data_IF_587178745867
#
_entry.id   IF_587178745867
#
_cell.length_a   1.000
_cell.length_b   1.000
_cell.length_c   1.000
_cell.angle_alpha   90.00
_cell.angle_beta   90.00
_cell.angle_gamma   90.00
#
_symmetry.space_group_name_H-M   'P 1'
#
loop_
_entity.id
_entity.type
_entity.pdbx_description
1 polymer ?
#
# COMPACT_ATOMS: atom_id res chain seq x y z
N UNK A 1 86.48 20.91 -33.60
CA UNK A 1 85.11 21.50 -33.67
C UNK A 1 84.09 20.32 -33.62
N UNK A 2 83.75 19.41 -32.34
CA UNK A 2 83.32 18.62 -32.02
C UNK A 2 81.86 18.35 -31.79
N UNK A 3 80.97 17.86 -32.70
CA UNK A 3 79.62 17.33 -32.71
C UNK A 3 79.35 16.86 -31.53
N UNK A 4 78.26 16.75 -30.07
CA UNK A 4 77.94 16.25 -29.45
C UNK A 4 77.06 15.11 -30.07
N UNK A 5 77.07 13.92 -29.42
CA UNK A 5 75.97 12.84 -29.98
C UNK A 5 74.68 12.97 -28.60
N UNK A 6 73.76 13.22 -29.04
CA UNK A 6 72.21 13.37 -28.41
C UNK A 6 71.95 11.95 -27.75
N UNK A 7 72.14 10.90 -26.94
CA UNK A 7 71.78 9.96 -26.00
C UNK A 7 70.59 10.32 -25.23
N UNK A 8 69.40 9.51 -26.09
CA UNK A 8 68.04 9.41 -25.75
C UNK A 8 67.97 8.37 -24.89
N UNK A 9 67.48 8.02 -23.54
CA UNK A 9 67.59 6.75 -22.90
C UNK A 9 65.92 6.15 -23.44
N UNK A 10 66.30 5.10 -23.90
CA UNK A 10 65.26 3.73 -23.86
C UNK A 10 64.26 3.31 -22.88
N UNK A 11 63.02 4.02 -23.22
CA UNK A 11 61.96 3.98 -22.18
C UNK A 11 61.67 2.13 -22.23
N UNK A 12 61.34 1.70 -21.07
CA UNK A 12 61.45 0.52 -20.73
C UNK A 12 60.39 0.31 -20.44
N UNK A 13 59.34 -0.28 -21.71
CA UNK A 13 58.17 -1.32 -21.91
C UNK A 13 57.63 -1.48 -20.57
N UNK A 14 56.96 -1.03 -19.75
CA UNK A 14 56.16 -1.56 -18.36
C UNK A 14 55.21 -3.12 -19.12
N UNK A 15 55.20 -4.09 -18.75
CA UNK A 15 54.26 -4.62 -19.13
C UNK A 15 52.95 -4.49 -18.70
N UNK A 16 52.19 -4.40 -19.56
CA UNK A 16 50.21 -4.53 -19.76
C UNK A 16 50.84 -5.51 -18.60
N UNK A 17 49.86 -5.18 -17.23
CA UNK A 17 49.18 -6.15 -16.85
C UNK A 17 48.03 -6.47 -17.87
N UNK A 18 47.90 -7.52 -18.02
CA UNK A 18 46.34 -8.95 -18.09
C UNK A 18 45.83 -8.62 -17.50
N UNK A 19 44.33 -7.66 -17.72
CA UNK A 19 43.58 -7.98 -17.01
C UNK A 19 42.47 -9.12 -16.51
N UNK A 20 42.65 -9.67 -15.05
CA UNK A 20 42.27 -10.85 -14.53
C UNK A 20 40.55 -10.74 -15.03
N UNK A 21 40.65 -11.84 -15.78
CA UNK A 21 39.30 -12.12 -16.41
C UNK A 21 38.05 -11.48 -16.12
N UNK A 22 37.19 -10.90 -16.41
CA UNK A 22 35.73 -10.45 -15.95
C UNK A 22 34.90 -11.03 -14.92
N UNK A 23 34.98 -12.76 -15.02
CA UNK A 23 34.46 -13.48 -14.38
C UNK A 23 34.91 -13.55 -12.52
N UNK A 24 35.83 -13.19 -12.27
CA UNK A 24 36.56 -13.07 -10.94
C UNK A 24 36.09 -12.13 -10.14
N UNK A 25 35.59 -11.29 -10.90
CA UNK A 25 35.28 -9.86 -9.53
C UNK A 25 33.65 -9.75 -9.47
N UNK A 26 32.82 -10.60 -10.44
CA UNK A 26 31.22 -10.80 -10.11
C UNK A 26 31.11 -11.88 -9.18
N UNK A 27 32.27 -12.74 -9.08
CA UNK A 27 32.64 -14.01 -8.43
C UNK A 27 32.32 -13.34 -6.79
N UNK A 28 33.12 -12.41 -6.70
CA UNK A 28 33.71 -12.04 -5.25
C UNK A 28 32.14 -11.07 -4.61
N UNK A 29 31.90 -10.68 -5.28
CA UNK A 29 30.74 -9.93 -5.19
C UNK A 29 29.60 -10.72 -4.73
N UNK A 30 28.81 -11.67 -6.00
CA UNK A 30 27.93 -11.92 -5.37
C UNK A 30 28.11 -13.50 -4.51
N UNK A 31 29.38 -14.14 -4.31
CA UNK A 31 29.85 -14.55 -3.55
C UNK A 31 29.52 -14.30 -1.85
N UNK A 32 29.81 -12.72 -1.79
CA UNK A 32 29.36 -11.78 -0.44
C UNK A 32 27.85 -12.07 -0.28
N UNK A 33 27.16 -12.25 -1.30
CA UNK A 33 25.76 -12.27 -1.01
C UNK A 33 25.55 -14.13 -0.22
N UNK A 34 26.46 -14.74 -0.76
CA UNK A 34 26.24 -16.34 0.29
C UNK A 34 27.07 -16.59 1.23
N UNK A 35 28.82 -15.53 1.35
CA UNK A 35 29.72 -15.49 2.38
C UNK A 35 29.41 -13.90 3.30
N UNK A 36 28.57 -13.52 2.82
CA UNK A 36 28.33 -12.16 4.16
C UNK A 36 28.53 -12.53 5.20
N UNK A 37 29.33 -11.53 6.15
CA UNK A 37 29.74 -12.18 7.76
C UNK A 37 28.13 -11.67 8.74
N UNK A 38 27.07 -11.72 8.09
CA UNK A 38 26.10 -11.67 8.10
C UNK A 38 25.00 -12.42 8.16
N UNK A 39 25.60 -13.55 7.05
CA UNK A 39 24.97 -14.77 6.73
C UNK A 39 25.33 -16.02 7.47
N UNK A 40 23.93 -16.34 8.29
CA UNK A 40 24.26 -17.37 8.89
C UNK A 40 25.10 -18.53 8.50
N UNK A 41 26.30 -19.35 8.71
CA UNK A 41 26.26 -20.96 8.35
C UNK A 41 25.23 -21.36 8.87
N UNK A 42 25.68 -22.59 7.44
CA UNK A 42 24.00 -23.30 6.95
C UNK A 42 23.27 -23.61 7.61
N UNK A 43 23.39 -24.01 9.23
CA UNK A 43 22.39 -24.80 9.96
C UNK A 43 21.09 -23.41 10.77
N UNK A 44 21.28 -21.88 10.39
CA UNK A 44 21.19 -21.35 11.19
C UNK A 44 19.98 -20.19 10.09
N UNK A 45 20.39 -20.29 8.72
CA UNK A 45 19.84 -19.55 8.08
C UNK A 45 18.37 -19.97 7.88
N UNK A 46 17.59 -20.95 7.89
CA UNK A 46 16.15 -21.08 8.04
C UNK A 46 15.48 -20.67 9.15
N UNK A 47 16.36 -21.10 10.26
CA UNK A 47 15.27 -20.61 11.46
C UNK A 47 15.10 -19.02 11.35
N UNK A 48 15.99 -18.58 10.77
CA UNK A 48 16.49 -16.88 10.98
C UNK A 48 15.46 -16.49 10.50
N UNK A 49 14.81 -16.73 9.19
CA UNK A 49 13.53 -16.16 7.97
C UNK A 49 12.59 -16.79 8.59
N UNK A 50 12.39 -17.76 9.18
CA UNK A 50 11.30 -18.32 10.32
C UNK A 50 10.74 -17.06 11.24
N UNK A 51 11.80 -16.52 12.02
CA UNK A 51 11.40 -15.54 13.03
C UNK A 51 11.09 -14.49 12.54
N UNK A 52 11.70 -13.53 11.40
CA UNK A 52 11.65 -12.99 10.82
C UNK A 52 10.25 -12.35 9.97
N UNK A 53 9.57 -13.63 9.51
CA UNK A 53 8.47 -13.51 8.78
C UNK A 53 7.10 -14.16 9.55
N UNK A 54 7.63 -14.32 10.84
CA UNK A 54 6.38 -15.16 12.14
C UNK A 54 5.89 -16.25 10.76
N UNK A 55 7.23 -17.27 10.63
CA UNK A 55 6.16 -18.32 9.52
C UNK A 55 5.43 -19.50 10.53
N UNK A 56 5.96 -19.74 12.04
CA UNK A 56 5.39 -20.63 12.83
C UNK A 56 3.88 -20.44 12.98
N UNK A 57 4.17 -18.96 14.03
CA UNK A 57 3.11 -18.17 14.09
C UNK A 57 2.09 -18.16 12.74
N UNK A 58 2.22 -17.44 11.67
CA UNK A 58 1.52 -17.80 10.62
C UNK A 58 0.72 -19.30 10.09
N UNK A 59 2.08 -20.30 10.45
CA UNK A 59 1.83 -21.77 10.10
C UNK A 59 0.45 -22.17 10.91
N UNK A 60 1.00 -22.06 12.08
CA UNK A 60 -0.14 -22.67 12.91
C UNK A 60 -1.44 -21.93 12.92
N UNK A 61 -1.76 -20.40 12.34
CA UNK A 61 -2.79 -19.57 12.38
C UNK A 61 -3.25 -20.19 10.74
N UNK A 62 -2.35 -20.62 9.78
CA UNK A 62 -3.54 -21.20 8.80
C UNK A 62 -3.75 -22.85 8.90
N UNK A 63 -3.28 -23.31 9.91
CA UNK A 63 -3.61 -24.95 10.05
C UNK A 63 -4.94 -24.60 10.56
N UNK A 64 -5.58 -23.38 11.98
CA UNK A 64 -6.22 -23.02 12.71
C UNK A 64 -7.70 -22.38 11.69
N UNK A 65 -7.47 -22.11 10.65
CA UNK A 65 -8.50 -21.38 9.73
C UNK A 65 -9.12 -22.70 8.64
N UNK A 66 -8.25 -23.16 8.33
CA UNK A 66 -7.99 -24.62 7.64
C UNK A 66 -9.13 -25.33 8.07
N UNK A 67 -9.14 -25.89 9.61
CA UNK A 67 -9.64 -26.48 10.35
C UNK A 67 -10.93 -25.79 10.25
N UNK A 68 -10.89 -24.62 10.76
CA UNK A 68 -11.87 -23.75 10.71
C UNK A 68 -13.41 -24.08 9.77
N UNK A 69 -12.63 -24.06 8.58
CA UNK A 69 -13.23 -23.83 7.27
C UNK A 69 -13.88 -25.34 6.73
N UNK A 70 -13.43 -26.64 7.94
CA UNK A 70 -14.18 -27.85 7.40
C UNK A 70 -15.08 -27.99 8.60
N UNK A 71 -15.24 -27.23 9.44
CA UNK A 71 -16.48 -27.34 10.05
C UNK A 71 -18.37 -27.07 9.51
N UNK A 72 -18.90 -27.60 9.30
CA UNK A 72 -19.67 -27.74 8.39
C UNK A 72 -20.82 -26.22 9.28
N UNK A 73 -20.71 -25.79 10.64
CA UNK A 73 -20.88 -24.92 11.00
C UNK A 73 -20.85 -23.52 10.26
N UNK A 74 -19.68 -23.29 10.06
CA UNK A 74 -18.98 -22.03 9.72
C UNK A 74 -19.98 -21.94 8.29
N UNK A 75 -20.10 -22.58 7.58
CA UNK A 75 -21.06 -22.36 6.15
C UNK A 75 -22.27 -21.66 6.42
N UNK A 76 -23.00 -22.12 7.62
CA UNK A 76 -24.02 -21.41 7.84
C UNK A 76 -23.84 -19.68 7.99
N UNK A 77 -23.04 -18.95 8.46
CA UNK A 77 -22.42 -17.67 8.14
C UNK A 77 -21.56 -17.52 6.49
N UNK A 78 -21.98 -16.70 5.89
CA UNK A 78 -21.48 -16.98 4.47
C UNK A 78 -20.57 -15.72 4.84
N UNK A 79 -20.53 -14.93 5.33
CA UNK A 79 -19.87 -13.47 5.57
C UNK A 79 -18.43 -13.76 6.28
N UNK A 80 -18.41 -15.05 7.56
CA UNK A 80 -17.56 -15.37 8.15
C UNK A 80 -17.08 -16.64 7.33
N UNK A 81 -17.13 -17.46 6.89
CA UNK A 81 -17.03 -18.24 5.64
C UNK A 81 -16.01 -17.81 4.53
N UNK A 82 -16.31 -16.02 4.27
CA UNK A 82 -15.67 -15.09 2.75
C UNK A 82 -14.66 -14.86 3.72
N UNK A 83 -14.80 -14.40 5.00
CA UNK A 83 -13.69 -13.71 6.12
C UNK A 83 -12.63 -14.94 5.80
N UNK A 84 -12.75 -16.05 5.98
CA UNK A 84 -11.60 -17.32 6.59
C UNK A 84 -11.48 -17.27 5.75
N UNK A 85 -11.81 -17.56 3.81
CA UNK A 85 -11.54 -17.95 3.29
C UNK A 85 -10.57 -17.14 2.28
N UNK A 86 -10.60 -15.81 2.50
CA UNK A 86 -9.92 -14.84 1.92
C UNK A 86 -8.40 -14.61 2.45
N UNK A 87 -8.68 -14.66 4.19
CA UNK A 87 -7.49 -14.79 5.30
C UNK A 87 -6.92 -16.23 5.07
N UNK A 88 -7.50 -17.23 5.15
CA UNK A 88 -6.97 -18.75 4.59
C UNK A 88 -5.73 -18.33 3.22
N UNK A 89 -6.43 -17.95 2.20
CA UNK A 89 -5.26 -17.75 0.76
C UNK A 89 -4.10 -16.49 0.85
N UNK A 90 -4.67 -15.65 1.68
CA UNK A 90 -3.07 -15.02 2.04
C UNK A 90 -2.49 -15.59 3.01
N UNK A 91 -2.49 -16.52 4.27
CA UNK A 91 -1.93 -17.44 4.68
C UNK A 91 -1.31 -17.95 4.04
N UNK A 92 -1.61 -18.67 3.05
CA UNK A 92 -1.14 -19.96 2.37
C UNK A 92 -0.35 -19.68 1.04
N UNK A 93 -0.43 -18.47 0.66
CA UNK A 93 0.25 -17.23 -0.42
C UNK A 93 1.78 -17.46 0.23
N UNK A 94 1.39 -16.93 1.78
CA UNK A 94 2.88 -16.57 2.72
C UNK A 94 4.29 -17.95 2.77
N UNK A 95 3.05 -18.71 3.48
CA UNK A 95 3.98 -19.69 4.06
C UNK A 95 4.08 -20.35 2.76
N UNK A 96 3.25 -21.05 1.92
CA UNK A 96 4.38 -21.94 0.85
C UNK A 96 5.17 -20.73 0.10
N UNK A 97 5.12 -19.32 0.02
CA UNK A 97 6.01 -19.09 -0.76
C UNK A 97 7.59 -19.03 0.42
N UNK A 98 7.27 -18.86 1.42
CA UNK A 98 8.41 -18.98 2.36
C UNK A 98 8.99 -20.46 2.69
N UNK A 99 8.10 -21.13 2.25
CA UNK A 99 8.22 -23.23 2.62
C UNK A 99 9.29 -23.41 1.37
N UNK A 100 9.34 -22.91 0.05
CA UNK A 100 9.59 -23.05 -1.20
C UNK A 100 10.90 -22.31 -1.00
N UNK A 101 11.36 -21.22 -0.74
CA UNK A 101 12.37 -20.60 -0.84
C UNK A 101 13.19 -20.78 0.70
N UNK A 102 12.89 -21.14 1.90
CA UNK A 102 13.83 -21.87 2.20
C UNK A 102 14.00 -23.61 1.81
N UNK A 103 13.52 -24.10 1.26
CA UNK A 103 14.30 -25.58 0.75
C UNK A 103 15.24 -25.28 -0.73
N UNK A 104 14.60 -24.40 -1.50
CA UNK A 104 15.48 -23.79 -2.73
C UNK A 104 16.61 -23.13 -1.92
N UNK A 105 16.75 -22.12 -0.86
CA UNK A 105 18.36 -22.12 -0.12
C UNK A 105 18.95 -22.54 0.39
N UNK A 106 18.05 -23.81 1.28
CA UNK A 106 18.52 -24.50 1.33
C UNK A 106 19.34 -25.98 0.67
N UNK A 107 18.98 -26.07 -0.88
CA UNK A 107 19.15 -27.00 -1.55
C UNK A 107 20.30 -26.36 -2.35
N UNK A 108 20.61 -24.41 -2.69
CA UNK A 108 21.36 -24.11 -3.36
C UNK A 108 23.04 -23.94 -2.60
N UNK A 109 23.09 -23.75 -0.90
CA UNK A 109 24.12 -23.99 -0.27
C UNK A 109 24.60 -25.54 -0.33
N UNK A 110 23.94 -26.84 -0.53
CA UNK A 110 24.34 -27.67 -0.35
C UNK A 110 25.11 -28.00 -1.52
N UNK A 111 24.45 -27.38 -2.86
CA UNK A 111 25.01 -27.33 -4.13
C UNK A 111 26.20 -26.73 -4.29
N UNK A 112 26.21 -25.96 -3.99
CA UNK A 112 27.51 -24.43 -3.56
C UNK A 112 28.97 -25.04 -2.77
N UNK A 113 28.41 -25.66 -1.43
CA UNK A 113 29.76 -26.40 -0.81
C UNK A 113 29.82 -27.90 -1.76
N UNK A 114 29.08 -28.36 -2.89
CA UNK A 114 29.86 -29.85 -3.37
C UNK A 114 30.52 -29.11 -4.76
N UNK A 115 29.71 -28.15 -5.38
CA UNK A 115 30.55 -27.88 -6.67
C UNK A 115 31.99 -26.81 -6.31
N UNK A 116 32.00 -26.56 -5.09
CA UNK A 116 33.27 -26.07 -4.62
C UNK A 116 34.35 -26.38 -4.45
N UNK A 117 33.89 -28.16 -3.75
CA UNK A 117 34.84 -28.91 -3.35
C UNK A 117 35.40 -29.62 -4.59
N UNK A 118 34.32 -29.71 -5.69
CA UNK A 118 34.73 -31.03 -6.92
C UNK A 118 35.42 -29.49 -7.77
N UNK A 119 35.30 -28.40 -7.26
CA UNK A 119 36.01 -27.54 -8.44
C UNK A 119 35.20 -27.41 -9.76
N UNK A 120 34.19 -27.38 -9.75
CA UNK A 120 33.12 -27.34 -11.17
C UNK A 120 32.57 -26.16 -11.16
N UNK A 121 33.42 -25.40 -11.96
CA UNK A 121 33.26 -23.84 -12.53
C UNK A 121 31.83 -23.60 -13.60
N UNK A 122 30.90 -24.94 -13.76
CA UNK A 122 30.24 -24.55 -15.12
C UNK A 122 28.63 -24.23 -13.72
N UNK A 123 28.49 -25.33 -12.61
CA UNK A 123 28.28 -25.65 -11.48
C UNK A 123 27.88 -24.93 -10.81
N UNK A 124 28.90 -23.88 -10.61
CA UNK A 124 29.18 -22.43 -9.30
C UNK A 124 28.35 -21.43 -10.33
N UNK A 125 28.30 -21.15 -11.71
CA UNK A 125 27.84 -19.69 -13.04
C UNK A 125 26.57 -20.27 -12.34
N UNK A 126 25.55 -21.88 -12.58
CA UNK A 126 24.57 -22.27 -12.33
C UNK A 126 23.55 -21.81 -11.33
N UNK A 127 24.57 -22.22 -9.75
CA UNK A 127 23.82 -21.49 -8.89
C UNK A 127 23.83 -20.09 -8.33
N UNK A 128 24.72 -19.30 -8.67
CA UNK A 128 25.01 -18.07 -9.14
C UNK A 128 23.53 -17.10 -9.89
N UNK A 129 23.69 -17.56 -10.64
CA UNK A 129 21.81 -17.51 -11.44
C UNK A 129 20.74 -17.95 -10.79
N UNK A 130 20.86 -18.84 -9.91
CA UNK A 130 19.68 -19.51 -8.84
C UNK A 130 19.53 -18.62 -7.50
N UNK A 131 20.66 -18.00 -7.33
CA UNK A 131 20.60 -17.44 -6.18
C UNK A 131 20.47 -16.01 -6.54
N UNK A 132 20.47 -15.54 -7.33
CA UNK A 132 20.38 -14.15 -7.58
C UNK A 132 18.65 -13.95 -8.09
N UNK A 133 18.10 -15.32 -8.94
CA UNK A 133 16.62 -15.19 -8.73
C UNK A 133 16.12 -15.41 -7.11
N UNK A 134 16.37 -16.00 -6.17
CA UNK A 134 16.21 -15.96 -4.84
C UNK A 134 15.86 -15.20 -4.11
N UNK A 135 17.26 -14.47 -4.49
CA UNK A 135 17.30 -12.89 -3.61
C UNK A 135 16.64 -11.65 -4.18
N UNK A 136 15.95 -11.69 -5.28
CA UNK A 136 14.74 -11.09 -6.22
C UNK A 136 13.68 -12.02 -5.12
N UNK A 137 13.26 -13.09 -5.07
CA UNK A 137 11.48 -13.97 -4.76
C UNK A 137 11.76 -13.19 -2.95
N UNK A 138 13.07 -13.21 -2.32
CA UNK A 138 13.33 -12.84 -0.95
C UNK A 138 12.71 -11.15 -0.56
N UNK A 139 13.31 -10.20 -1.71
CA UNK A 139 13.27 -8.69 -1.80
C UNK A 139 11.29 -8.73 -2.14
N UNK A 140 10.78 -9.59 -3.30
CA UNK A 140 9.21 -9.17 -3.08
C UNK A 140 8.47 -9.39 -2.24
N UNK A 141 9.16 -10.19 -1.52
CA UNK A 141 8.50 -10.92 0.15
C UNK A 141 8.49 -9.71 0.95
N UNK A 142 9.76 -9.61 1.16
CA UNK A 142 10.43 -8.12 2.32
C UNK A 142 9.24 -7.07 1.52
N UNK A 143 9.22 -6.70 0.10
CA UNK A 143 8.10 -5.65 -0.06
C UNK A 143 6.84 -5.57 0.19
N UNK A 144 6.07 -7.09 -0.08
CA UNK A 144 4.72 -7.80 0.74
C UNK A 144 4.43 -7.38 2.35
N UNK A 145 5.55 -7.51 3.01
CA UNK A 145 5.84 -7.36 4.57
C UNK A 145 5.43 -5.89 4.92
N UNK A 146 5.79 -4.95 3.64
CA UNK A 146 5.41 -3.76 4.19
C UNK A 146 3.50 -3.20 4.05
N UNK A 147 2.99 -3.86 3.41
CA UNK A 147 1.75 -4.02 3.44
C UNK A 147 1.31 -4.60 4.60
N UNK A 148 0.89 -4.09 5.81
CA UNK A 148 0.49 -4.51 7.04
C UNK A 148 -1.07 -4.34 7.45
N UNK A 149 -1.20 -2.60 6.91
CA UNK A 149 -2.48 -2.23 7.58
C UNK A 149 -3.89 -2.84 6.73
N UNK A 150 -4.84 -2.76 7.66
CA UNK A 150 -5.65 -3.64 6.69
C UNK A 150 -6.54 -3.11 5.44
N UNK A 151 -6.01 -1.28 5.51
CA UNK A 151 -6.49 -1.07 3.88
C UNK A 151 -5.54 -1.08 2.59
N UNK A 152 -4.62 -1.81 3.03
CA UNK A 152 -3.41 -2.15 2.17
C UNK A 152 -3.65 -2.31 0.74
N UNK A 153 -4.63 -3.61 1.01
CA UNK A 153 -4.77 -4.67 -0.45
C UNK A 153 -6.29 -3.86 -0.91
N UNK A 154 -6.87 -2.55 -0.54
CA UNK A 154 -7.93 -2.10 -1.20
C UNK A 154 -7.61 -1.12 -2.59
N UNK A 155 -8.41 -0.68 -3.06
CA UNK A 155 -8.58 -0.27 -4.32
C UNK A 155 -7.79 1.69 -3.78
N UNK A 156 -7.42 2.38 -4.24
CA UNK A 156 -7.16 3.69 -3.95
C UNK A 156 -7.78 4.66 -4.53
N UNK A 157 -8.62 5.98 -3.96
CA UNK A 157 -8.69 7.43 -4.74
C UNK A 157 -7.26 8.09 -4.49
N UNK A 158 -6.86 9.23 -5.59
CA UNK A 158 -6.15 9.63 -5.31
C UNK A 158 -6.46 11.33 -5.54
N UNK A 159 -6.71 12.23 -4.87
CA UNK A 159 -6.45 13.26 -4.96
C UNK A 159 -5.75 14.44 -5.17
N UNK A 160 -5.78 15.29 -6.37
CA UNK A 160 -4.76 16.50 -6.80
C UNK A 160 -4.99 17.77 -6.44
N UNK A 161 -4.74 18.26 -5.82
CA UNK A 161 -5.03 19.73 -5.75
C UNK A 161 -3.61 20.77 -5.94
N UNK A 162 -3.82 21.73 -7.04
CA UNK A 162 -3.11 22.54 -7.14
C UNK A 162 -3.18 23.99 -6.17
N UNK A 163 -1.77 24.16 -5.52
CA UNK A 163 -1.34 24.66 -4.74
C UNK A 163 -0.58 26.12 -4.81
N UNK A 164 0.05 26.76 -4.31
CA UNK A 164 0.06 28.25 -4.45
C UNK A 164 1.52 27.88 -5.61
N UNK A 165 1.32 28.92 -6.81
CA UNK A 165 1.95 29.54 -7.91
C UNK A 165 0.82 29.70 -9.39
N UNK A 166 -0.08 29.77 -8.89
CA UNK A 166 -0.96 30.44 -9.65
C UNK A 166 -1.03 29.20 -11.23
N UNK A 167 -1.21 29.73 -12.36
CA UNK A 167 -0.74 29.18 -13.75
C UNK A 167 0.30 27.99 -13.42
N UNK A 168 1.31 28.08 -13.14
CA UNK A 168 2.22 26.76 -12.74
C UNK A 168 1.89 26.03 -11.91
N UNK A 169 0.93 26.12 -10.56
CA UNK A 169 0.90 25.42 -9.90
C UNK A 169 -0.31 24.34 -10.34
N UNK A 170 -1.50 25.09 -11.34
CA UNK A 170 -2.50 24.77 -12.33
C UNK A 170 -1.69 23.50 -13.21
N UNK A 171 -0.61 23.88 -13.78
CA UNK A 171 0.33 23.16 -14.81
C UNK A 171 1.09 21.64 -14.18
N UNK A 172 1.79 22.15 -12.98
CA UNK A 172 1.83 21.30 -12.16
C UNK A 172 1.13 20.15 -12.19
N UNK A 173 -0.15 19.99 -11.17
CA UNK A 173 -1.09 19.33 -10.63
C UNK A 173 -0.96 18.76 -12.31
N UNK A 174 -1.64 19.28 -12.86
CA UNK A 174 -1.41 18.18 -14.42
C UNK A 174 -0.07 17.23 -14.74
N UNK A 175 0.92 17.79 -14.61
CA UNK A 175 1.86 16.84 -14.71
C UNK A 175 1.82 15.92 -14.01
N UNK A 176 1.38 15.86 -12.65
CA UNK A 176 1.30 15.41 -11.24
C UNK A 176 0.27 13.80 -11.52
N UNK A 177 -0.98 14.76 -12.31
CA UNK A 177 -1.83 13.43 -12.76
C UNK A 177 -1.48 12.78 -13.65
N UNK A 178 -0.64 13.34 -14.55
CA UNK A 178 -0.36 12.28 -16.26
C UNK A 178 0.90 11.50 -15.11
N UNK A 179 1.44 11.85 -14.11
CA UNK A 179 2.34 10.50 -13.58
C UNK A 179 2.06 9.54 -12.84
N UNK A 180 0.71 10.22 -12.29
CA UNK A 180 0.29 8.87 -11.64
C UNK A 180 -0.28 8.10 -12.48
N UNK A 181 -0.82 8.68 -13.34
CA UNK A 181 -1.80 7.76 -14.69
C UNK A 181 -0.51 6.54 -15.21
N UNK A 182 0.38 7.02 -15.30
CA UNK A 182 1.16 6.17 -15.96
C UNK A 182 1.78 5.48 -15.47
N UNK A 183 2.04 5.58 -13.79
CA UNK A 183 2.52 4.92 -12.51
C UNK A 183 1.49 3.71 -12.76
N UNK A 184 -0.03 3.78 -12.58
CA UNK A 184 -1.06 3.01 -12.83
C UNK A 184 -0.79 1.95 -13.75
N UNK A 185 -0.69 2.88 -15.41
CA UNK A 185 -0.58 1.63 -16.56
C UNK A 185 0.47 0.95 -16.38
N UNK A 186 1.42 1.87 -15.67
CA UNK A 186 2.69 0.28 -15.33
C UNK A 186 2.89 -0.94 -14.61
N UNK A 187 1.98 -0.55 -13.69
CA UNK A 187 1.45 -1.55 -12.81
C UNK A 187 0.77 -2.32 -13.01
N UNK A 188 -0.41 -2.22 -14.61
CA UNK A 188 -1.55 -2.49 -14.64
C UNK A 188 -2.71 -2.51 -14.10
N UNK A 189 -2.79 -1.03 -13.21
CA UNK A 189 -3.98 -0.56 -12.64
C UNK A 189 -4.73 -0.53 -13.16
N UNK A 190 -6.37 -0.21 -13.36
CA UNK A 190 -7.22 -0.19 -14.14
C UNK A 190 -7.23 1.84 -13.48
N UNK A 191 -7.45 2.71 -14.20
CA UNK A 191 -7.77 3.92 -13.45
C UNK A 191 -9.10 4.95 -14.24
N UNK A 192 -9.60 5.45 -13.57
CA UNK A 192 -11.10 6.03 -13.63
C UNK A 192 -11.07 7.61 -12.93
N UNK A 193 -10.89 8.63 -13.96
CA UNK A 193 -10.77 10.03 -13.85
C UNK A 193 -12.76 10.48 -13.38
N UNK A 194 -12.21 10.41 -11.89
CA UNK A 194 -13.73 10.88 -10.92
C UNK A 194 -14.28 12.02 -11.40
N UNK A 195 -13.69 13.30 -11.04
CA UNK A 195 -13.90 14.95 -10.99
C UNK A 195 -12.29 15.01 -11.87
N UNK A 196 -12.16 16.33 -12.62
CA UNK A 196 -11.73 17.15 -12.92
C UNK A 196 -11.92 18.29 -13.08
N UNK A 197 -11.35 19.68 -12.29
CA UNK A 197 -11.51 20.85 -12.65
C UNK A 197 -10.20 21.73 -13.38
N UNK A 198 -10.96 22.12 -14.85
CA UNK A 198 -9.63 22.70 -15.17
C UNK A 198 -9.30 24.26 -14.64
N UNK A 199 -7.70 24.50 -14.84
CA UNK A 199 -7.22 25.81 -14.46
C UNK A 199 -7.78 26.57 -16.00
N UNK A 200 -7.63 27.95 -14.98
CA UNK A 200 -8.07 29.03 -15.70
C UNK A 200 -7.06 29.30 -17.28
N UNK A 201 -6.17 29.36 -17.13
CA UNK A 201 -5.93 29.47 -17.68
C UNK A 201 -4.61 28.11 -18.95
N UNK A 202 -4.64 27.38 -17.99
CA UNK A 202 -3.54 25.81 -18.28
C UNK A 202 -3.47 25.79 -16.96
N UNK A 203 -3.37 24.03 -17.48
CA UNK A 203 -3.46 22.92 -16.49
C UNK A 203 -5.08 22.62 -15.74
N UNK A 204 -4.70 22.02 -14.35
CA UNK A 204 -6.02 21.74 -13.54
C UNK A 204 -5.71 22.26 -11.95
N UNK A 205 -7.22 22.35 -11.63
CA UNK A 205 -7.12 23.25 -10.20
C UNK A 205 -7.01 22.00 -9.68
N UNK A 206 -7.54 20.59 -9.65
CA UNK A 206 -7.63 19.68 -9.18
C UNK A 206 -8.20 18.48 -10.27
N UNK A 207 -7.95 17.35 -9.17
CA UNK A 207 -8.62 15.89 -9.99
C UNK A 207 -8.19 15.05 -9.26
N UNK A 208 -9.60 14.00 -9.06
CA UNK A 208 -9.67 12.82 -8.57
C UNK A 208 -9.63 11.70 -9.45
N UNK A 209 -8.87 10.70 -9.13
CA UNK A 209 -8.11 9.62 -9.59
C UNK A 209 -9.13 8.34 -8.97
N UNK A 210 -10.12 7.12 -9.36
CA UNK A 210 -9.84 6.04 -8.70
C UNK A 210 -8.76 5.25 -9.58
N UNK A 211 -8.18 4.46 -8.36
CA UNK A 211 -7.42 3.60 -9.42
C UNK A 211 -7.61 1.98 -8.80
N UNK A 212 -7.84 1.32 -9.40
CA UNK A 212 -8.31 -0.53 -8.76
C UNK A 212 -6.95 -1.02 -9.14
N UNK A 213 -6.60 -1.76 -8.25
CA UNK A 213 -5.74 -2.98 -8.12
C UNK A 213 -5.52 -3.28 -6.80
N UNK A 214 -4.77 -4.76 -7.23
CA UNK A 214 -4.02 -5.45 -6.01
C UNK A 214 -2.97 -4.16 -5.15
N UNK A 215 -3.05 -3.86 -4.17
CA UNK A 215 -2.81 -3.52 -3.25
C UNK A 215 -1.82 -1.85 -3.64
N UNK A 216 -3.25 -1.27 -4.51
CA UNK A 216 -2.66 -0.11 -5.21
C UNK A 216 -3.07 0.66 -4.13
N UNK A 217 -4.04 1.26 -2.87
CA UNK A 217 -3.88 2.04 -2.18
C UNK A 217 -2.75 1.43 -0.92
N UNK A 218 -1.72 0.26 -0.94
CA UNK A 218 -0.99 0.28 -0.02
C UNK A 218 0.12 1.08 -0.91
N UNK A 219 0.28 0.91 -1.63
CA UNK A 219 1.49 1.19 -2.61
C UNK A 219 1.63 3.06 -2.86
N UNK A 220 0.51 3.42 -2.79
CA UNK A 220 0.39 4.55 -3.34
C UNK A 220 -0.05 5.78 -1.97
N UNK A 221 -0.31 5.00 -0.50
CA UNK A 221 -0.42 5.59 0.42
C UNK A 221 0.89 6.55 1.10
N UNK A 222 1.64 6.28 0.60
CA UNK A 222 3.14 7.38 1.13
C UNK A 222 3.30 8.28 0.06
N UNK A 223 2.41 8.29 -1.08
CA UNK A 223 2.41 9.67 -1.93
C UNK A 223 1.75 10.90 -1.63
N UNK A 224 0.67 10.49 -0.34
CA UNK A 224 0.40 11.73 0.15
C UNK A 224 1.13 12.57 0.93
N UNK A 225 1.02 14.14 0.25
CA UNK A 225 1.76 15.05 0.89
C UNK A 225 1.40 16.27 -0.31
N UNK A 226 3.24 16.99 -0.18
CA UNK A 226 3.02 18.39 -0.70
C UNK A 226 4.25 17.97 -1.98
N UNK A 227 4.19 18.25 -2.94
CA UNK A 227 4.85 17.92 -4.49
C UNK A 227 5.56 19.63 -5.08
N UNK A 228 6.61 19.59 -4.52
CA UNK A 228 7.45 21.02 -4.62
C UNK A 228 7.84 21.06 -6.24
N UNK A 229 7.41 21.73 -7.52
CA UNK A 229 8.24 22.07 -8.79
C UNK A 229 9.07 23.07 -8.42
N UNK A 230 10.39 23.10 -9.18
CA UNK A 230 11.17 24.34 -9.50
C UNK A 230 11.64 24.35 -11.34
N UNK A 231 11.63 25.18 -11.82
CA UNK A 231 11.73 25.37 -13.20
C UNK A 231 11.69 26.59 -13.77
N UNK A 232 12.31 26.77 -14.61
CA UNK A 232 11.76 27.72 -15.63
C UNK A 232 10.78 28.10 -15.74
N UNK A 233 9.99 28.81 -15.68
CA UNK A 233 8.39 29.03 -16.23
C UNK A 233 8.24 29.16 -17.80
N UNK A 234 7.03 28.36 -18.20
CA UNK A 234 6.90 28.61 -19.91
C UNK A 234 5.59 29.50 -19.95
N UNK A 235 5.45 30.04 -19.01
CA UNK A 235 4.17 31.02 -18.74
C UNK A 235 4.73 32.26 -18.46
N UNK A 236 5.91 32.40 -17.95
CA UNK A 236 6.84 33.77 -17.68
C UNK A 236 7.84 34.24 -18.93
N UNK A 237 7.63 35.30 -19.10
CA UNK A 237 8.33 35.69 -20.94
C UNK A 237 9.74 36.06 -20.91
N UNK A 238 9.89 36.44 -19.37
CA UNK A 238 11.23 36.42 -18.81
C UNK A 238 12.26 35.27 -18.54
N UNK A 239 11.39 34.08 -18.47
CA UNK A 239 12.12 32.75 -18.49
C UNK A 239 12.57 32.86 -17.15
N UNK A 240 11.89 33.74 -16.44
CA UNK A 240 12.20 33.13 -14.67
C UNK A 240 11.86 31.82 -14.13
N UNK A 241 12.72 31.67 -13.11
CA UNK A 241 12.74 30.26 -12.11
C UNK A 241 11.36 30.52 -11.45
N UNK A 242 10.30 29.54 -11.16
CA UNK A 242 9.17 29.59 -10.14
C UNK A 242 9.44 28.33 -9.54
N UNK A 243 9.07 28.65 -8.32
CA UNK A 243 8.72 27.56 -7.24
C UNK A 243 6.82 27.42 -7.44
N UNK A 244 6.49 25.55 -7.70
CA UNK A 244 5.31 26.15 -7.59
C UNK A 244 4.49 24.59 -6.61
N UNK A 245 3.69 24.40 -5.97
CA UNK A 245 3.49 23.53 -5.28
C UNK A 245 2.04 23.09 -5.64
N UNK A 246 1.83 21.03 -5.38
CA UNK A 246 0.35 20.91 -5.71
C UNK A 246 0.24 19.86 -4.25
N UNK A 247 -0.50 19.16 -3.93
CA UNK A 247 -1.14 18.23 -2.81
C UNK A 247 -1.43 17.03 -3.25
N UNK A 248 -1.16 15.91 -2.92
CA UNK A 248 -1.34 15.01 -3.55
C UNK A 248 -2.52 14.41 -2.44
N UNK A 249 -3.45 13.62 -2.31
CA UNK A 249 -4.10 12.98 -0.97
C UNK A 249 -4.36 11.39 -1.51
N UNK A 250 -4.11 10.79 -0.63
CA UNK A 250 -4.35 9.07 -1.16
C UNK A 250 -5.03 8.59 0.03
N UNK A 251 -6.42 8.29 -0.29
CA UNK A 251 -7.32 7.35 0.64
C UNK A 251 -8.32 6.28 0.06
N UNK A 252 -8.35 4.94 0.76
CA UNK A 252 -9.07 3.70 0.64
C UNK A 252 -10.46 3.74 -0.26
N UNK A 253 -10.82 2.91 -1.19
CA UNK A 253 -12.16 2.80 -1.45
C UNK A 253 -12.78 2.36 -0.52
N UNK A 254 -13.27 2.80 0.56
CA UNK A 254 -14.29 1.50 1.86
C UNK A 254 -15.65 1.38 0.57
N UNK A 255 -16.17 0.24 1.13
CA UNK A 255 -17.06 -0.17 0.22
C UNK A 255 -18.34 0.65 1.23
N UNK A 256 -19.20 1.13 0.43
CA UNK A 256 -20.34 1.74 1.23
C UNK A 256 -21.72 1.26 1.63
N UNK A 257 -21.51 -0.38 1.12
CA UNK A 257 -22.54 -1.14 1.34
C UNK A 257 -22.52 -1.22 3.14
N UNK A 258 -23.12 -0.55 3.80
CA UNK A 258 -24.06 -0.89 5.17
C UNK A 258 -24.73 -1.92 5.77
N UNK A 259 -24.59 -2.83 5.60
CA UNK A 259 -25.16 -4.04 5.96
C UNK A 259 -24.70 -4.10 7.40
N UNK A 260 -26.83 -3.91 7.58
CA UNK A 260 -26.89 -3.52 9.71
C UNK A 260 -27.61 -4.81 9.71
N UNK A 261 -26.46 -6.36 10.35
CA UNK A 261 -26.85 -7.37 11.04
C UNK A 261 -27.03 -7.01 12.54
N UNK A 262 -28.67 -7.00 12.62
CA UNK A 262 -28.80 -6.89 13.88
C UNK A 262 -29.47 -8.39 14.71
N UNK A 263 -28.50 -8.28 15.32
CA UNK A 263 -28.18 -9.73 16.48
C UNK A 263 -29.34 -9.69 17.32
N UNK A 264 -30.75 -10.22 17.45
CA UNK A 264 -32.00 -10.51 18.24
C UNK A 264 -31.71 -10.33 20.03
N UNK A 265 -30.44 -10.76 19.92
CA UNK A 265 -29.89 -11.48 21.14
C UNK A 265 -29.65 -9.72 22.08
N UNK A 266 -29.35 -8.35 21.38
CA UNK A 266 -28.75 -7.66 21.00
C UNK A 266 -30.02 -6.33 21.74
N UNK A 267 -30.68 -7.18 21.42
CA UNK A 267 -32.05 -6.26 21.23
C UNK A 267 -32.98 -6.63 22.92
N UNK A 268 -32.99 -5.09 23.36
CA UNK A 268 -34.20 -5.81 24.50
C UNK A 268 -35.70 -4.87 23.85
N UNK A 269 -36.33 -6.24 24.16
CA UNK A 269 -38.25 -5.87 23.98
C UNK A 269 -38.58 -5.59 24.86
N UNK A 270 -39.35 -4.33 25.26
CA UNK A 270 -40.21 -3.94 26.31
C UNK A 270 -41.84 -3.74 25.73
N UNK A 271 -42.87 -4.09 26.44
CA UNK A 271 -43.58 -3.74 25.85
C UNK A 271 -44.63 -3.46 26.91
N UNK A 272 -45.31 -2.10 26.74
CA UNK A 272 -45.93 -1.36 27.64
C UNK A 272 -47.32 -0.81 26.64
N UNK A 273 -48.26 -0.18 28.07
CA UNK A 273 -49.69 0.11 27.56
C UNK A 273 -49.34 1.74 27.02
N UNK A 274 -50.33 1.87 25.37
CA UNK A 274 -49.94 2.77 24.57
C UNK A 274 -51.00 4.28 25.45
N UNK A 275 -49.77 5.44 25.67
CA UNK A 275 -50.65 6.73 26.44
C UNK A 275 -50.76 7.25 25.14
N UNK A 276 -52.05 7.62 24.95
CA UNK A 276 -52.79 8.54 24.11
C UNK A 276 -54.18 9.08 24.06
N UNK A 277 -54.69 9.96 23.23
CA UNK A 277 -56.37 10.26 23.59
C UNK A 277 -57.05 9.09 22.67
N UNK A 278 -57.62 7.99 23.02
CA UNK A 278 -57.73 6.75 22.56
C UNK A 278 -59.12 6.20 23.49
N UNK A 279 -60.09 5.56 23.21
CA UNK A 279 -61.03 5.09 23.85
C UNK A 279 -60.89 3.93 24.60
N UNK A 280 -62.01 3.28 25.43
CA UNK A 280 -61.11 2.45 26.33
C UNK A 280 -60.62 1.09 26.13
N UNK A 281 -60.25 0.91 24.82
CA UNK A 281 -59.54 -0.35 25.07
C UNK A 281 -57.63 0.05 24.53
N UNK A 282 -57.64 1.01 24.10
CA UNK A 282 -55.86 1.78 24.32
C UNK A 282 -55.63 1.27 25.57
N UNK A 283 -56.56 1.84 26.46
CA UNK A 283 -55.47 1.77 28.11
C UNK A 283 -55.78 0.40 28.36
N UNK A 284 -56.00 -0.62 28.01
CA UNK A 284 -56.16 -1.94 28.60
C UNK A 284 -55.25 -2.78 27.95
N UNK A 285 -54.68 -2.74 26.88
CA UNK A 285 -53.60 -3.90 26.34
C UNK A 285 -52.14 -3.09 26.02
N UNK A 286 -51.20 -4.21 26.46
CA UNK A 286 -49.87 -3.41 26.67
C UNK A 286 -49.59 -3.44 24.77
N UNK A 287 -49.83 -2.87 24.08
CA UNK A 287 -49.32 -3.03 22.48
C UNK A 287 -48.82 -2.11 22.24
N UNK A 288 -48.06 -0.95 23.40
CA UNK A 288 -46.76 -0.89 22.87
C UNK A 288 -46.03 -1.11 22.49
N UNK A 289 -44.51 -0.85 21.87
CA UNK A 289 -43.42 -1.84 21.90
C UNK A 289 -42.02 -0.83 21.53
N UNK A 290 -41.27 -1.36 22.86
CA UNK A 290 -39.85 -0.36 23.07
C UNK A 290 -38.50 -1.46 22.69
N UNK A 291 -38.10 -1.10 21.63
CA UNK A 291 -36.79 -1.86 21.10
C UNK A 291 -35.55 -0.77 22.04
N UNK A 292 -34.83 -1.92 22.41
CA UNK A 292 -33.29 -0.89 23.33
C UNK A 292 -32.47 -1.67 22.24
N UNK A 293 -31.55 -1.40 21.77
CA UNK A 293 -30.14 -1.89 21.29
C UNK A 293 -29.43 -1.50 21.92
N UNK A 294 -28.83 -2.79 22.94
CA UNK A 294 -28.01 -2.50 23.89
C UNK A 294 -26.64 -2.26 23.82
N UNK A 295 -26.11 -2.36 22.68
CA UNK A 295 -24.34 -2.08 22.56
C UNK A 295 -24.58 -0.51 21.92
N UNK A 296 -25.37 -0.10 21.15
CA UNK A 296 -25.74 1.44 21.09
C UNK A 296 -26.55 2.51 21.65
N UNK A 297 -27.22 2.22 22.74
CA UNK A 297 -28.13 2.98 23.70
C UNK A 297 -29.23 3.28 22.95
N UNK A 298 -29.56 2.72 21.46
CA UNK A 298 -30.24 3.37 20.48
C UNK A 298 -32.15 2.57 20.92
N UNK A 299 -32.92 3.57 21.24
CA UNK A 299 -34.35 3.60 21.62
C UNK A 299 -35.01 3.62 20.45
N UNK A 300 -36.19 2.70 20.04
CA UNK A 300 -37.41 3.12 19.45
C UNK A 300 -38.32 2.74 19.55
N UNK A 301 -39.25 3.41 19.51
CA UNK A 301 -40.63 2.87 20.27
C UNK A 301 -41.51 3.26 19.61
N UNK A 302 -42.70 2.63 18.69
CA UNK A 302 -44.13 2.41 18.23
C UNK A 302 -45.37 1.84 18.78
N UNK A 303 -46.31 2.47 18.90
CA UNK A 303 -47.26 2.49 19.07
C UNK A 303 -48.63 2.83 18.43
N UNK A 304 -48.38 2.90 16.62
CA UNK A 304 -49.10 3.32 16.11
C UNK A 304 -50.53 2.62 15.59
N UNK A 305 -50.67 0.98 15.73
CA UNK A 305 -51.23 0.15 15.83
C UNK A 305 -51.90 -0.43 17.16
N UNK A 306 -53.01 -0.68 16.76
CA UNK A 306 -53.59 -1.66 17.80
C UNK A 306 -53.46 -3.23 17.96
N UNK A 307 -52.53 -3.52 16.92
CA UNK A 307 -51.61 -4.73 17.16
C UNK A 307 -50.60 -5.18 18.26
N UNK A 308 -50.03 -5.95 18.92
CA UNK A 308 -48.42 -5.57 19.20
C UNK A 308 -47.70 -6.05 18.32
N UNK A 309 -48.08 -7.33 17.26
CA UNK A 309 -46.94 -7.29 16.75
C UNK A 309 -46.53 -6.52 15.63
N UNK A 310 -48.17 -6.01 14.76
CA UNK A 310 -47.57 -5.00 13.91
C UNK A 310 -46.69 -3.86 14.28
N UNK A 311 -47.03 -3.42 15.50
CA UNK A 311 -45.50 -2.24 16.08
C UNK A 311 -44.84 -3.23 16.44
N UNK A 312 -44.57 -4.09 17.05
CA UNK A 312 -42.79 -4.75 16.70
C UNK A 312 -42.57 -5.30 15.39
N UNK A 313 -43.09 -5.00 14.28
CA UNK A 313 -42.41 -5.25 13.17
C UNK A 313 -42.18 -3.71 12.64
N UNK A 314 -43.12 -2.62 12.90
CA UNK A 314 -42.46 -1.21 12.28
C UNK A 314 -41.60 -1.23 13.17
N UNK A 315 -41.44 -1.41 14.69
CA UNK A 315 -40.02 -0.67 15.69
C UNK A 315 -39.17 -1.46 15.29
N UNK A 316 -38.94 -3.03 14.52
CA UNK A 316 -37.56 -3.18 13.98
C UNK A 316 -37.03 -2.73 12.60
N UNK A 317 -38.32 -1.80 11.97
CA UNK A 317 -37.54 -1.64 10.67
C UNK A 317 -37.37 0.07 11.11
N UNK A 318 -37.61 0.78 12.30
CA UNK A 318 -37.36 2.20 13.05
C UNK A 318 -36.18 1.52 12.81
N UNK A 319 -35.35 0.70 13.95
CA UNK A 319 -34.69 0.20 14.90
C UNK A 319 -33.63 0.13 13.78
N UNK A 320 -33.71 -0.73 12.69
CA UNK A 320 -32.68 -0.97 11.26
C UNK A 320 -32.72 0.42 10.68
N UNK A 321 -32.99 1.18 10.66
CA UNK A 321 -32.98 2.58 10.21
C UNK A 321 -32.46 3.48 11.08
N UNK A 322 -32.50 3.51 12.28
CA UNK A 322 -31.83 4.12 13.20
C UNK A 322 -30.67 4.00 13.69
N UNK A 323 -30.04 2.76 13.35
CA UNK A 323 -29.03 2.05 13.44
C UNK A 323 -27.94 2.12 11.95
N UNK A 324 -28.56 2.15 11.13
CA UNK A 324 -28.33 2.60 9.71
C UNK A 324 -27.54 4.17 9.71
N UNK A 325 -28.15 5.46 9.88
CA UNK A 325 -28.03 6.70 10.33
C UNK A 325 -27.12 6.83 11.27
N UNK A 326 -26.64 5.79 12.21
CA UNK A 326 -25.64 5.71 13.61
C UNK A 326 -24.44 5.26 12.87
N UNK A 327 -24.74 4.29 12.02
CA UNK A 327 -23.26 3.78 11.41
C UNK A 327 -22.37 4.63 10.32
N UNK A 328 -23.87 5.07 9.47
CA UNK A 328 -23.86 6.47 9.00
C UNK A 328 -22.82 7.73 9.35
N UNK A 329 -23.03 8.10 10.23
CA UNK A 329 -22.36 9.64 10.68
C UNK A 329 -21.11 8.66 11.55
N UNK A 330 -20.85 7.70 12.04
CA UNK A 330 -19.72 7.35 12.32
C UNK A 330 -18.52 7.34 11.35
N UNK A 331 -19.37 7.00 10.20
CA UNK A 331 -18.12 6.61 8.89
C UNK A 331 -18.20 8.05 8.25
N UNK A 332 -19.02 9.00 8.43
CA UNK A 332 -18.72 10.38 8.21
C UNK A 332 -17.61 11.10 8.96
N UNK A 333 -17.86 11.14 10.39
CA UNK A 333 -16.82 11.13 11.16
C UNK A 333 -15.46 11.06 11.17
N UNK A 334 -15.59 9.54 11.12
CA UNK A 334 -14.20 9.05 10.53
C UNK A 334 -13.66 9.31 9.13
N UNK A 335 -14.72 9.78 8.46
CA UNK A 335 -14.44 10.41 6.82
C UNK A 335 -13.50 11.64 6.83
N UNK A 336 -14.37 12.26 7.86
CA UNK A 336 -14.07 14.39 8.17
C UNK A 336 -12.87 14.54 8.93
N UNK A 337 -12.76 12.61 9.74
CA UNK A 337 -11.42 13.26 10.50
C UNK A 337 -9.98 12.74 9.64
N UNK A 338 -10.08 11.93 8.21
CA UNK A 338 -9.17 11.40 7.08
C UNK A 338 -9.17 12.85 6.30
N UNK A 339 -10.03 14.14 5.98
CA UNK A 339 -10.61 15.02 5.79
C UNK A 339 -9.64 16.15 5.94
N UNK A 340 -9.80 16.29 7.55
CA UNK A 340 -8.92 17.04 8.32
C UNK A 340 -7.49 16.88 8.43
N UNK A 341 -6.88 15.54 7.93
CA UNK A 341 -5.39 15.33 7.80
C UNK A 341 -5.08 15.64 6.86
N UNK A 342 -5.97 16.49 5.58
CA UNK A 342 -5.66 16.91 4.63
C UNK A 342 -4.57 18.08 4.96
N UNK A 343 -3.42 18.24 4.91
CA UNK A 343 -2.21 19.45 5.40
C UNK A 343 -2.54 20.33 4.20
N UNK A 344 -2.27 21.96 4.71
CA UNK A 344 -2.72 22.62 4.24
C UNK A 344 -1.19 22.86 2.92
N UNK A 345 -1.81 23.04 1.80
CA UNK A 345 -1.05 23.15 0.46
C UNK A 345 0.55 23.94 0.62
N UNK A 346 0.81 24.26 2.18
CA UNK A 346 1.82 24.87 2.59
C UNK A 346 2.82 24.84 2.60
N UNK A 347 4.09 25.37 2.76
CA UNK A 347 5.15 25.39 2.87
C UNK A 347 6.34 24.48 3.61
N UNK A 348 5.14 23.58 4.59
CA UNK A 348 5.51 22.38 5.80
C UNK A 348 5.59 21.27 5.74
N UNK A 349 5.00 20.89 4.76
CA UNK A 349 4.97 18.93 4.37
C UNK A 349 4.96 18.77 3.33
N UNK A 350 6.64 18.99 2.23
CA UNK A 350 6.89 18.68 1.56
C UNK A 350 7.22 17.46 1.75
N UNK A 351 6.93 16.54 0.63
CA UNK A 351 7.04 15.17 0.47
C UNK A 351 8.41 14.97 -0.25
N UNK A 352 8.21 15.98 -1.78
CA UNK A 352 9.23 15.16 -2.69
C UNK A 352 9.18 16.27 -3.31
N UNK A 353 10.56 17.20 -3.72
CA UNK A 353 11.07 18.06 -4.96
C UNK A 353 11.28 17.88 -5.95
N UNK A 354 11.24 18.66 -6.93
CA UNK A 354 11.34 18.13 -8.37
C UNK A 354 11.95 20.07 -8.83
N UNK A 355 13.42 19.47 -9.33
CA UNK A 355 14.43 20.84 -9.88
C UNK A 355 14.57 20.16 -11.27
N UNK A 356 13.66 20.73 -12.23
CA UNK A 356 14.31 20.30 -13.70
C UNK A 356 15.44 20.54 -14.10
N UNK A 357 15.26 22.09 -13.91
CA UNK A 357 16.48 22.59 -14.10
C UNK A 357 18.04 21.93 -14.23
N UNK A 358 18.49 20.96 -12.40
CA UNK A 358 18.80 20.47 -12.06
C UNK A 358 19.35 19.13 -12.44
N UNK A 359 18.60 18.54 -13.41
CA UNK A 359 18.08 17.17 -13.17
C UNK A 359 18.12 16.73 -11.99
N UNK A 360 17.26 16.80 -11.16
CA UNK A 360 17.16 16.49 -9.71
C UNK A 360 15.55 16.26 -8.99
N UNK A 361 15.27 15.13 -8.59
CA UNK A 361 14.40 14.73 -8.00
C UNK A 361 14.76 14.43 -6.37
N UNK A 362 14.19 14.72 -5.23
CA UNK A 362 14.49 14.07 -4.42
C UNK A 362 13.06 14.28 -3.48
N UNK A 363 13.35 13.07 -2.70
CA UNK A 363 11.98 12.64 -1.38
C UNK A 363 12.68 13.21 -0.51
N UNK A 364 11.91 14.35 0.53
CA UNK A 364 12.64 14.58 1.53
C UNK A 364 12.88 13.99 3.07
N UNK A 365 11.66 13.05 2.72
CA UNK A 365 11.54 12.33 3.98
C UNK A 365 12.50 10.86 3.96
N UNK A 366 12.80 10.54 3.13
CA UNK A 366 13.47 9.26 3.01
C UNK A 366 15.15 9.59 2.30
N UNK A 367 15.87 10.86 1.17
CA UNK A 367 16.61 11.23 0.84
C UNK A 367 17.06 10.55 0.28
N UNK A 368 15.83 9.74 -1.09
CA UNK A 368 16.39 9.19 -1.98
C UNK A 368 16.46 10.23 -3.22
N UNK A 369 17.40 10.28 -4.28
CA UNK A 369 17.43 11.27 -5.08
C UNK A 369 17.55 10.72 -6.59
N UNK A 370 17.16 11.12 -7.68
CA UNK A 370 17.05 10.47 -8.47
C UNK A 370 17.44 11.65 -9.70
N UNK A 371 18.16 11.48 -10.50
CA UNK A 371 18.50 12.61 -11.66
C UNK A 371 17.73 12.11 -13.10
N UNK A 372 17.04 10.97 -13.33
CA UNK A 372 16.38 10.20 -14.45
C UNK A 372 14.77 11.46 -14.25
N UNK A 373 14.57 12.55 -14.43
CA UNK A 373 13.13 13.25 -14.55
C UNK A 373 12.61 12.88 -15.58
N UNK A 374 12.60 12.50 -16.68
CA UNK A 374 11.73 11.84 -17.52
C UNK A 374 10.99 11.02 -16.81
N UNK A 375 11.88 10.22 -16.36
CA UNK A 375 11.60 8.24 -16.01
C UNK A 375 10.50 8.39 -14.65
N UNK A 376 10.75 9.20 -14.01
CA UNK A 376 10.30 9.93 -13.02
C UNK A 376 8.08 9.92 -13.38
N UNK A 377 8.84 11.33 -13.82
CA UNK A 377 7.74 11.76 -14.39
C UNK A 377 6.54 11.01 -15.94
N UNK A 378 7.19 10.01 -16.03
CA UNK A 378 6.61 9.13 -16.76
C UNK A 378 6.14 8.22 -15.51
N UNK A 379 6.03 7.96 -14.39
CA UNK A 379 5.47 6.78 -13.58
C UNK A 379 6.55 6.09 -13.27
N UNK A 380 7.85 6.57 -13.09
CA UNK A 380 8.95 5.35 -12.52
C UNK A 380 9.33 5.89 -10.58
N UNK A 381 8.55 5.30 -10.47
CA UNK A 381 8.09 5.87 -8.62
C UNK A 381 8.23 4.85 -7.73
N UNK A 382 8.49 3.78 -8.43
CA UNK A 382 8.86 2.38 -7.33
C UNK A 382 10.18 2.42 -6.60
N UNK A 383 11.17 3.26 -7.08
CA UNK A 383 12.22 3.55 -5.86
C UNK A 383 11.71 4.48 -4.34
N UNK A 384 10.70 5.38 -4.86
CA UNK A 384 10.68 6.52 -4.05
C UNK A 384 9.47 5.78 -3.00
N UNK A 385 8.73 4.97 -3.44
CA UNK A 385 7.50 3.98 -2.93
C UNK A 385 8.29 2.96 -1.82
N UNK A 386 8.84 2.58 -2.45
CA UNK A 386 9.84 0.81 -1.98
C UNK A 386 10.63 2.27 -0.49
N UNK A 387 11.43 2.85 -1.07
CA UNK A 387 12.20 3.45 0.23
C UNK A 387 11.54 4.04 1.74
N UNK A 388 9.76 4.71 0.81
CA UNK A 388 9.14 5.50 2.08
C UNK A 388 8.10 4.36 2.56
N UNK A 389 7.86 3.09 2.20
CA UNK A 389 7.32 2.22 2.72
C UNK A 389 8.69 1.36 3.67
N UNK A 390 9.63 1.01 3.32
CA UNK A 390 10.94 0.36 4.56
C UNK A 390 11.05 1.63 5.47
N UNK A 391 10.90 2.38 5.14
CA UNK A 391 11.40 3.29 6.08
C UNK A 391 10.51 3.79 7.31
N UNK A 392 8.86 3.49 7.25
CA UNK A 392 7.75 3.91 7.31
C UNK A 392 6.99 4.96 7.23
N UNK A 393 7.44 5.51 6.73
CA UNK A 393 6.79 6.63 6.65
C UNK A 393 5.82 7.33 5.50
#
# INVERSE_FOLDING_TARGET
>A
MARSADRRPLRRLRHAKIPSSPGKIKWKQNASILSAPNWPTSQRAPKRFGGIFDYDAKSERLRTVVASLEDPQVWNDPKKAQELGRERKQLEDVVVMLGKLTSELSDNLELFEMSKEEGDEAGLATIEAEAAKLAKDVEALEFRRMFNKPADPLNAFLDIQAGAGGTEACDWASMLLRQYLKYAERKGFKTTIEDETPGDTAGIKGATIKIEGDYAFGLLRTETGVHRLVRKSPFDSSGGRHTSFASVFVYPEIDDSIEIDINPADVRVDTYRASGAGGQHINKTDSAVRLTHIPTNIVVQCQDSRSQHSNRDVAWKRLRSRLYDHEMRKRMEEQQKLEDTKTDVGWGHQIRSYVLDNSRIKDLRTGVEVSAIQKVLDGDLDQFIEASLKQGV
#
